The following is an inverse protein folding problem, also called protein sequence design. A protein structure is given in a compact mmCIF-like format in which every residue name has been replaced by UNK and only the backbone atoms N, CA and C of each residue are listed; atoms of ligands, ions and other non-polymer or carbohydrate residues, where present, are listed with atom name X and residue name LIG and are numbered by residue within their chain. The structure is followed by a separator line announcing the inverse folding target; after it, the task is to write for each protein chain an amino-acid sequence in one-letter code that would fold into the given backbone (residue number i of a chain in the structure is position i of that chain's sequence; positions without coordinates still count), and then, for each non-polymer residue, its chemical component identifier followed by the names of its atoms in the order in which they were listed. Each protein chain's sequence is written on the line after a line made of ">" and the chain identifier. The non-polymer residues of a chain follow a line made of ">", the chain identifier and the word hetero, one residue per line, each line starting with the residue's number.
data_IF_613415463191
#
_entry.id   IF_613415463191
#
_cell.length_a   1.000
_cell.length_b   1.000
_cell.length_c   1.000
_cell.angle_alpha   90.00
_cell.angle_beta   90.00
_cell.angle_gamma   90.00
#
_symmetry.space_group_name_H-M   'P 1'
#
loop_
_entity.id
_entity.type
_entity.pdbx_description
1 polymer ?
#
# COMPACT_ATOMS: atom_id res chain seq x y z
N UNK A 1 14.77 10.79 -7.67
CA UNK A 1 14.00 9.92 -7.61
C UNK A 1 14.60 8.56 -8.29
N UNK A 2 14.83 7.97 -7.25
CA UNK A 2 15.86 6.61 -7.55
C UNK A 2 14.83 5.41 -8.34
N UNK A 3 15.17 4.88 -9.36
CA UNK A 3 13.95 3.74 -9.85
C UNK A 3 14.74 2.55 -9.61
N UNK A 4 13.93 1.75 -8.46
CA UNK A 4 14.51 0.58 -8.54
C UNK A 4 13.90 -0.31 -9.69
N UNK A 5 14.66 -0.74 -10.42
CA UNK A 5 13.97 -1.76 -11.19
C UNK A 5 14.16 -3.06 -10.65
N UNK A 6 12.55 -3.73 -10.41
CA UNK A 6 12.60 -5.29 -10.02
C UNK A 6 11.97 -6.06 -10.52
N UNK A 7 12.46 -6.26 -12.26
CA UNK A 7 11.97 -7.40 -13.29
C UNK A 7 10.64 -7.12 -13.45
N UNK A 8 9.71 -8.22 -13.22
CA UNK A 8 8.15 -8.31 -13.53
C UNK A 8 7.08 -7.78 -12.36
N UNK A 9 7.79 -7.33 -11.26
CA UNK A 9 7.37 -6.67 -10.25
C UNK A 9 6.50 -5.02 -10.54
N UNK A 10 5.51 -4.89 -10.29
CA UNK A 10 5.05 -3.51 -10.48
C UNK A 10 6.32 -2.31 -10.30
N UNK A 11 6.64 -1.45 -10.54
CA UNK A 11 7.60 -0.45 -10.25
C UNK A 11 7.90 0.29 -8.96
N UNK A 12 8.90 -0.28 -8.37
CA UNK A 12 8.92 0.05 -7.40
C UNK A 12 9.58 1.73 -7.19
N UNK A 13 8.98 2.76 -6.41
CA UNK A 13 9.76 4.08 -6.67
C UNK A 13 10.39 3.95 -5.22
N UNK A 14 11.58 4.16 -5.43
CA UNK A 14 12.02 4.83 -3.90
C UNK A 14 11.84 5.92 -4.00
N UNK A 15 11.32 6.08 -2.86
CA UNK A 15 11.00 7.98 -2.68
C UNK A 15 11.62 7.95 -1.52
N UNK A 16 12.55 9.30 -1.80
CA UNK A 16 13.04 9.94 -0.41
C UNK A 16 12.06 10.33 0.47
N UNK A 17 11.99 10.43 1.88
CA UNK A 17 11.29 10.77 2.56
C UNK A 17 10.90 12.09 2.55
N UNK A 18 11.64 12.79 2.24
CA UNK A 18 11.14 14.85 1.71
C UNK A 18 10.46 14.95 0.66
N UNK A 19 9.84 13.82 0.24
CA UNK A 19 8.74 14.25 -0.72
C UNK A 19 7.79 14.41 -0.10
N UNK A 20 7.05 15.70 -0.42
CA UNK A 20 6.03 16.31 0.44
C UNK A 20 4.61 15.90 0.14
N UNK A 21 4.70 15.55 -1.38
CA UNK A 21 3.38 14.32 -1.65
C UNK A 21 3.09 13.67 -1.20
N UNK A 22 4.29 12.67 -1.22
CA UNK A 22 4.25 11.67 -0.69
C UNK A 22 3.65 11.70 0.76
N UNK A 23 4.18 12.19 1.91
CA UNK A 23 4.50 12.26 3.07
C UNK A 23 2.60 13.33 3.45
N UNK A 24 2.33 14.14 2.44
CA UNK A 24 0.55 14.14 2.35
C UNK A 24 -0.23 13.03 1.78
N UNK A 25 0.09 11.97 1.04
CA UNK A 25 -0.61 11.34 0.63
C UNK A 25 -0.73 10.22 2.26
N UNK A 26 0.21 9.82 2.62
CA UNK A 26 0.34 8.65 4.26
C UNK A 26 -0.75 9.95 4.92
N UNK A 27 -0.39 10.68 5.06
CA UNK A 27 -1.30 11.62 6.07
C UNK A 27 -2.49 11.60 5.91
N UNK A 28 -3.45 11.85 4.61
CA UNK A 28 -4.45 11.70 4.18
C UNK A 28 -4.90 10.41 4.42
N UNK A 29 -4.09 9.26 4.00
CA UNK A 29 -4.17 7.47 3.84
C UNK A 29 -4.94 7.78 5.61
N UNK A 30 -4.26 8.10 6.48
CA UNK A 30 -4.63 8.05 8.18
C UNK A 30 -5.09 8.74 8.57
N UNK A 31 -5.78 9.94 8.58
CA UNK A 31 -6.93 10.72 8.44
C UNK A 31 -8.23 10.06 8.09
N UNK A 32 -8.21 9.34 6.73
CA UNK A 32 -9.26 8.70 5.87
C UNK A 32 -9.36 6.94 6.28
N UNK A 33 -8.67 6.53 7.14
CA UNK A 33 -8.26 5.27 7.74
C UNK A 33 -9.97 4.81 8.14
N UNK A 34 -10.93 5.71 9.12
CA UNK A 34 -12.33 5.51 8.91
C UNK A 34 -12.75 4.81 8.11
N UNK A 35 -12.85 5.55 6.88
CA UNK A 35 -13.75 4.91 6.06
C UNK A 35 -13.38 3.46 5.22
N UNK A 36 -12.08 3.25 5.26
CA UNK A 36 -11.49 1.90 5.30
C UNK A 36 -12.27 0.55 6.84
N UNK A 37 -12.29 1.47 7.61
CA UNK A 37 -13.10 0.82 8.60
C UNK A 37 -14.42 0.13 8.23
N UNK A 38 -15.72 1.23 7.98
CA UNK A 38 -16.82 1.18 7.67
C UNK A 38 -17.13 0.38 6.66
N UNK A 39 -16.18 0.59 5.24
CA UNK A 39 -16.04 -0.62 4.54
C UNK A 39 -15.76 -2.21 4.82
N UNK A 40 -14.61 -2.38 5.86
CA UNK A 40 -14.69 -3.48 5.87
C UNK A 40 -15.20 -4.24 6.40
N UNK A 41 -16.45 -3.55 7.12
CA UNK A 41 -17.81 -4.31 8.08
C UNK A 41 -18.79 -5.22 7.18
N UNK A 42 -18.93 -4.94 5.48
CA UNK A 42 -19.52 -5.09 4.47
C UNK A 42 -18.27 -5.55 3.73
N UNK A 43 -17.39 -5.98 3.85
CA UNK A 43 -16.27 -6.67 2.73
C UNK A 43 -16.83 -7.98 1.95
N UNK A 44 -17.74 -8.13 2.10
CA UNK A 44 -18.32 -9.25 0.92
C UNK A 44 -17.44 -8.70 -0.43
N UNK A 45 -16.65 -9.93 -1.07
CA UNK A 45 -16.13 -10.13 -2.14
C UNK A 45 -15.39 -8.59 -2.73
N UNK A 46 -14.65 -8.16 -1.83
CA UNK A 46 -13.63 -6.84 -1.91
C UNK A 46 -12.34 -7.07 -1.82
N UNK A 47 -10.86 -6.75 -2.12
CA UNK A 47 -9.77 -6.97 -1.93
C UNK A 47 -9.62 -5.77 -0.98
N UNK A 48 -9.47 -6.00 0.38
CA UNK A 48 -9.19 -4.59 1.16
C UNK A 48 -7.47 -5.27 1.30
N UNK A 49 -6.50 -3.77 1.45
CA UNK A 49 -5.13 -3.98 1.64
C UNK A 49 -4.66 -3.33 2.58
N UNK A 50 -3.46 -3.37 3.48
CA UNK A 50 -3.11 -1.98 4.04
C UNK A 50 -1.58 -2.07 4.17
N UNK A 51 -1.35 -0.54 4.03
CA UNK A 51 0.12 -0.92 3.45
C UNK A 51 0.87 -0.16 5.05
N UNK A 52 2.22 -0.92 5.36
CA UNK A 52 2.85 -1.12 6.66
C UNK A 52 3.63 -0.59 6.24
N UNK A 53 4.58 0.52 6.98
CA UNK A 53 5.75 1.36 7.57
C UNK A 53 6.74 -0.09 8.60
N UNK A 54 8.13 -0.24 7.97
CA UNK A 54 8.91 -1.10 8.95
C UNK A 54 9.99 -0.32 9.12
N UNK A 55 10.53 -0.01 10.13
CA UNK A 55 11.63 0.93 10.33
C UNK A 55 12.83 0.12 10.59
N UNK A 56 13.70 -0.19 9.45
CA UNK A 56 15.36 -1.14 9.18
C UNK A 56 16.47 -0.01 9.39
N UNK A 57 17.16 0.04 10.37
CA UNK A 57 18.20 0.63 10.58
C UNK A 57 17.81 1.98 10.58
N UNK A 58 18.72 2.86 9.66
CA UNK A 58 18.44 4.09 9.28
C UNK A 58 17.55 4.31 7.91
N UNK A 59 16.96 3.38 7.41
CA UNK A 59 15.80 3.07 5.97
C UNK A 59 14.50 2.72 6.79
N UNK A 60 13.43 2.99 6.21
CA UNK A 60 12.23 2.71 6.14
C UNK A 60 11.50 2.02 5.08
N UNK A 61 10.73 0.89 5.39
CA UNK A 61 10.23 0.17 4.35
C UNK A 61 8.71 -0.03 4.10
N UNK A 62 7.78 -0.02 3.16
CA UNK A 62 6.37 0.11 3.31
C UNK A 62 6.06 -1.48 2.25
N UNK A 63 5.29 -2.27 3.28
CA UNK A 63 5.16 -3.37 2.52
C UNK A 63 3.39 -3.75 2.78
N UNK A 64 2.54 -4.44 2.00
CA UNK A 64 1.23 -4.28 1.56
C UNK A 64 0.93 -5.61 2.60
N UNK A 65 0.24 -5.53 2.81
CA UNK A 65 -0.81 -6.93 3.48
C UNK A 65 -2.31 -7.20 3.07
N UNK A 66 -2.71 -8.22 2.98
CA UNK A 66 -3.79 -8.74 2.49
C UNK A 66 -4.43 -9.34 3.44
N UNK A 67 -6.41 -9.95 3.23
CA UNK A 67 -7.08 -10.72 4.32
C UNK A 67 -6.83 -10.03 5.61
N UNK A 68 -7.09 -8.77 5.26
CA UNK A 68 -7.34 -7.70 7.09
C UNK A 68 -8.33 -8.00 7.43
N UNK A 69 -8.05 -8.14 8.26
CA UNK A 69 -8.62 -8.53 9.76
C UNK A 69 -8.88 -7.35 10.66
N UNK A 70 -10.17 -6.92 11.06
CA UNK A 70 -9.92 -6.09 12.03
C UNK A 70 -10.76 -6.62 13.70
N UNK A 71 -9.97 -6.75 14.63
CA UNK A 71 -10.21 -7.04 15.53
C UNK A 71 -10.22 -6.16 17.09
N UNK A 72 -11.36 -5.72 17.45
CA UNK A 72 -10.59 -4.47 18.42
C UNK A 72 -10.57 -3.41 17.60
N UNK A 73 -9.33 -2.56 18.16
CA UNK A 73 -7.80 -1.55 17.65
C UNK A 73 -7.11 -2.18 16.88
N UNK A 74 -7.10 -3.66 16.50
CA UNK A 74 -6.14 -4.14 16.44
C UNK A 74 -6.29 -4.51 14.41
N UNK A 75 -5.57 -4.49 13.65
CA UNK A 75 -5.50 -5.38 12.47
C UNK A 75 -4.47 -6.39 12.53
N UNK A 76 -4.78 -7.12 11.95
CA UNK A 76 -3.96 -8.76 11.43
C UNK A 76 -4.19 -8.92 10.06
N UNK A 77 -3.14 -9.41 9.20
CA UNK A 77 -3.54 -9.20 7.61
C UNK A 77 -2.33 -10.37 7.34
N UNK A 78 -2.24 -11.01 5.93
CA UNK A 78 -1.25 -11.66 5.63
C UNK A 78 -0.19 -10.39 4.62
N UNK A 79 1.08 -10.85 4.94
CA UNK A 79 2.08 -10.16 3.76
C UNK A 79 2.14 -11.13 2.17
N UNK A 80 1.75 -10.10 1.40
CA UNK A 80 1.19 -10.34 0.12
C UNK A 80 2.65 -9.55 -0.73
N UNK A 81 3.53 -8.94 -0.45
CA UNK A 81 4.68 -8.83 -1.44
C UNK A 81 5.94 -8.44 0.04
N UNK A 82 7.23 -9.48 -0.52
CA UNK A 82 8.23 -9.31 0.46
C UNK A 82 9.24 -8.06 -0.23
N UNK A 83 9.76 -7.27 0.79
CA UNK A 83 10.87 -6.48 0.28
C UNK A 83 12.06 -6.93 -0.26
N UNK A 84 12.93 -5.62 -0.34
CA UNK A 84 14.36 -5.82 -1.33
C UNK A 84 15.56 -6.27 0.02
N UNK A 85 15.26 -5.48 1.31
CA UNK A 85 16.17 -5.57 2.33
C UNK A 85 15.64 -6.65 3.25
N UNK A 86 17.01 -7.70 3.40
CA UNK A 86 17.01 -8.58 4.56
C UNK A 86 15.37 -8.16 5.76
N UNK A 87 14.79 -8.51 5.68
CA UNK A 87 14.38 -8.26 7.29
C UNK A 87 13.16 -9.61 7.54
N UNK A 88 13.24 -9.97 8.78
CA UNK A 88 13.01 -11.07 9.29
C UNK A 88 11.02 -11.00 9.27
N UNK A 89 10.76 -10.88 7.91
CA UNK A 89 9.38 -10.81 7.35
C UNK A 89 9.37 -11.96 6.08
N UNK A 90 8.38 -12.74 6.38
CA UNK A 90 8.30 -13.95 5.39
C UNK A 90 7.21 -13.78 4.36
N UNK A 91 6.71 -13.52 3.26
CA UNK A 91 5.56 -14.38 2.47
C UNK A 91 4.73 -14.78 2.93
N UNK A 92 3.19 -14.70 2.94
CA UNK A 92 2.04 -15.31 3.75
C UNK A 92 2.48 -15.07 5.20
N UNK A 93 3.34 -14.76 5.70
CA UNK A 93 3.12 -14.51 7.11
C UNK A 93 1.87 -13.79 7.73
N UNK A 94 1.35 -14.10 8.78
CA UNK A 94 0.44 -13.49 9.54
C UNK A 94 0.98 -12.38 10.74
N UNK A 95 0.54 -11.23 10.59
CA UNK A 95 1.03 -9.95 11.07
C UNK A 95 0.00 -9.55 11.86
N UNK A 96 0.14 -9.22 13.04
CA UNK A 96 -0.33 -7.99 13.90
C UNK A 96 0.36 -6.17 12.91
N UNK A 97 -1.16 -5.56 13.06
CA UNK A 97 -0.56 -4.36 12.16
C UNK A 97 -1.08 -3.18 12.78
N UNK A 98 0.16 -2.37 13.74
CA UNK A 98 0.05 -1.26 14.30
C UNK A 98 -0.56 -0.33 13.76
N UNK A 99 -1.75 0.39 14.04
CA UNK A 99 -2.63 2.02 13.26
C UNK A 99 -1.26 2.55 12.82
N UNK A 100 -0.47 3.17 13.48
CA UNK A 100 0.08 3.82 13.95
C UNK A 100 1.34 3.57 12.24
N UNK A 101 1.60 2.17 12.13
CA UNK A 101 2.80 2.48 11.18
C UNK A 101 1.99 2.08 9.80
N UNK A 102 0.69 2.66 9.90
CA UNK A 102 -0.25 2.42 8.73
C UNK A 102 -0.03 4.06 7.79
N UNK A 103 0.81 3.14 6.25
CA UNK A 103 1.26 4.27 5.52
C UNK A 103 0.36 4.12 4.12
N UNK A 104 -0.89 3.50 3.92
CA UNK A 104 -1.52 3.82 3.37
C UNK A 104 -2.51 2.49 3.22
N UNK A 105 -4.00 2.94 2.64
CA UNK A 105 -4.83 1.49 2.64
C UNK A 105 -5.61 1.53 1.29
N UNK A 106 -6.23 0.25 0.69
CA UNK A 106 -6.77 0.47 -0.15
C UNK A 106 -7.62 -0.10 -0.55
N UNK A 107 -9.08 -0.56 -1.32
CA UNK A 107 -10.13 -1.64 -1.48
C UNK A 107 -10.48 -1.51 -2.59
N UNK A 108 -10.87 -2.73 -3.60
CA UNK A 108 -11.54 -2.61 -4.49
C UNK A 108 -13.15 -2.57 -4.05
N UNK A 109 -14.18 -1.86 -5.48
CA UNK A 109 -15.50 -1.37 -5.29
C UNK A 109 -15.47 -1.15 -6.60
N UNK A 110 -16.45 -2.10 -7.33
CA UNK A 110 -17.16 -2.27 -8.20
C UNK A 110 -15.66 -2.39 -9.45
N UNK A 111 -14.80 -3.08 -9.17
CA UNK A 111 -13.25 -3.14 -10.10
C UNK A 111 -12.49 -1.73 -10.14
N UNK A 112 -13.09 -0.89 -9.17
CA UNK A 112 -12.36 0.83 -8.93
C UNK A 112 -11.47 0.93 -7.39
N UNK A 113 -10.07 1.55 -7.70
CA UNK A 113 -9.48 1.39 -6.52
C UNK A 113 -10.23 2.53 -5.69
N UNK A 114 -10.51 2.23 -4.32
CA UNK A 114 -10.58 2.82 -3.39
C UNK A 114 -9.58 3.29 -2.55
N UNK A 115 -9.09 4.26 -2.21
CA UNK A 115 -8.11 4.85 -1.53
C UNK A 115 -6.63 4.59 -2.62
N UNK A 116 -5.65 3.87 -1.64
CA UNK A 116 -4.34 4.03 -2.10
C UNK A 116 -3.72 5.42 -2.59
N UNK A 117 -3.98 6.21 -1.66
CA UNK A 117 -3.50 7.42 -2.03
C UNK A 117 -1.70 7.77 -2.41
N UNK A 118 -0.76 6.73 -1.71
CA UNK A 118 0.34 6.54 -2.22
C UNK A 118 1.00 6.20 -3.59
N UNK A 119 -0.50 4.97 -3.90
CA UNK A 119 -0.27 4.34 -5.79
C UNK A 119 -0.27 5.95 -6.76
N UNK A 120 -1.35 6.41 -6.16
CA UNK A 120 -1.85 7.48 -6.98
C UNK A 120 -0.73 8.81 -7.03
N UNK A 121 -0.05 9.01 -5.95
CA UNK A 121 0.82 9.88 -6.20
C UNK A 121 2.02 8.99 -6.94
N UNK A 122 2.53 7.57 -6.59
CA UNK A 122 3.40 7.26 -7.53
C UNK A 122 3.20 7.57 -9.08
N UNK A 123 1.82 6.90 -9.49
CA UNK A 123 1.01 6.61 -10.84
C UNK A 123 1.60 8.32 -11.31
N UNK A 124 1.10 9.05 -10.57
CA UNK A 124 1.12 10.65 -11.20
C UNK A 124 2.68 11.49 -11.76
N UNK A 125 3.49 10.36 -11.11
CA UNK A 125 4.60 11.00 -11.17
C UNK A 125 5.32 9.34 -12.13
N UNK A 126 5.10 8.98 -12.99
CA UNK A 126 4.93 8.00 -13.65
C UNK A 126 4.89 8.86 -15.41
N UNK A 127 6.28 8.50 -15.92
CA UNK A 127 5.69 8.70 -17.22
C UNK A 127 4.31 8.40 -18.15
N UNK A 128 3.95 8.97 -18.92
CA UNK A 128 3.06 7.91 -20.09
C UNK A 128 2.81 6.45 -19.97
N UNK A 129 3.99 5.95 -20.77
CA UNK A 129 4.36 4.65 -21.37
C UNK A 129 4.09 3.82 -20.10
N UNK A 130 5.20 4.08 -18.64
CA UNK A 130 4.77 3.58 -17.10
C UNK A 130 3.92 3.91 -17.09
N UNK A 131 2.89 4.93 -17.11
CA UNK A 131 1.69 4.71 -16.31
C UNK A 131 0.28 3.82 -16.97
N UNK A 132 0.83 3.73 -18.19
CA UNK A 132 0.55 2.74 -19.17
C UNK A 132 0.25 1.32 -18.70
N UNK A 133 1.59 1.12 -18.75
CA UNK A 133 1.90 0.32 -18.34
C UNK A 133 1.60 -0.61 -16.75
N UNK A 134 1.96 0.40 -16.27
CA UNK A 134 1.14 0.30 -14.76
C UNK A 134 -0.28 -0.24 -14.73
N UNK A 135 -1.33 0.82 -15.86
CA UNK A 135 -2.45 0.68 -15.59
C UNK A 135 -2.99 -0.32 -15.95
N UNK A 136 -2.20 -1.53 -16.87
CA UNK A 136 -2.48 -2.52 -17.62
C UNK A 136 -2.27 -3.72 -16.41
N UNK A 137 -1.14 -3.71 -15.80
CA UNK A 137 -0.56 -4.43 -14.38
C UNK A 137 -1.17 -4.35 -13.54
N UNK A 138 -2.12 -3.49 -13.38
CA UNK A 138 -2.77 -3.08 -11.85
C UNK A 138 -4.07 -3.34 -12.04
N UNK A 139 -4.65 -4.26 -11.24
CA UNK A 139 -5.48 -4.94 -11.47
C UNK A 139 -7.17 -4.40 -11.60
N UNK A 140 -6.90 -3.04 -10.75
CA UNK A 140 -7.96 -2.44 -10.24
C UNK A 140 -7.68 -1.05 -11.24
N UNK A 141 -8.85 -0.33 -11.60
CA UNK A 141 -9.15 1.01 -12.37
C UNK A 141 -8.74 2.59 -11.44
N UNK A 142 -7.97 3.02 -11.79
CA UNK A 142 -7.56 4.17 -11.25
C UNK A 142 -8.29 5.29 -11.56
N UNK A 143 -9.19 6.08 -11.28
CA UNK A 143 -9.82 7.55 -11.93
C UNK A 143 -8.87 8.47 -12.38
#
# INVERSE_FOLDING_TARGET
>A
MDRINRGDEPVVFSLSEDDNEMSSAIELANKTLVDFDEALKFSENQNFALKIRYDINDKSEHIWAVNIVKSDEDYFGIIDNLPNSEINIKLNEKVKIEKEKISDWMFSKNGKLVGGFTIRVLRNKMSELEKEKFDREFIFSID
#
